data_IF_192512144482
#
_entry.id   IF_192512144482
#
_cell.length_a   1.000
_cell.length_b   1.000
_cell.length_c   1.000
_cell.angle_alpha   90.00
_cell.angle_beta   90.00
_cell.angle_gamma   90.00
#
_symmetry.space_group_name_H-M   'P 1'
#
loop_
_entity.id
_entity.type
_entity.pdbx_description
1 polymer ?
#
# COMPACT_ATOMS: atom_id res chain seq x y z
N UNK A 1 22.69 17.26 4.20
CA UNK A 1 21.16 17.60 5.42
C UNK A 1 20.74 18.63 4.93
N UNK A 2 20.85 19.83 4.42
CA UNK A 2 20.14 20.61 4.37
C UNK A 2 19.38 20.78 2.57
N UNK A 3 20.08 20.29 1.76
CA UNK A 3 19.16 19.41 0.49
C UNK A 3 18.54 18.27 0.18
N UNK A 4 18.67 17.11 1.21
CA UNK A 4 17.46 16.30 1.27
C UNK A 4 16.41 17.36 2.09
N UNK A 5 16.17 17.55 2.49
CA UNK A 5 15.27 18.24 3.36
C UNK A 5 14.77 18.71 2.54
N UNK A 6 14.81 19.74 1.48
CA UNK A 6 13.94 20.49 0.25
C UNK A 6 13.77 19.37 -0.81
N UNK A 7 14.44 18.71 -1.24
CA UNK A 7 14.03 17.01 -1.98
C UNK A 7 13.09 16.52 -1.18
N UNK A 8 13.27 15.94 -0.47
CA UNK A 8 11.71 15.16 0.29
C UNK A 8 10.50 16.01 0.45
N UNK A 9 11.11 17.24 0.83
CA UNK A 9 9.48 18.79 1.04
C UNK A 9 8.91 18.81 -0.26
N UNK A 10 9.83 18.82 -1.56
CA UNK A 10 9.20 18.98 -3.00
C UNK A 10 8.47 17.87 -3.74
N UNK A 11 9.13 16.96 -2.74
CA UNK A 11 8.69 15.15 -3.48
C UNK A 11 7.21 15.08 -2.76
N UNK A 12 7.10 15.32 -1.34
CA UNK A 12 5.99 15.32 -0.59
C UNK A 12 4.81 16.30 -1.34
N UNK A 13 5.18 17.55 -1.32
CA UNK A 13 3.76 18.25 -2.11
C UNK A 13 3.35 18.14 -3.07
N UNK A 14 4.23 17.85 -4.37
CA UNK A 14 4.06 17.03 -5.53
C UNK A 14 3.52 15.79 -5.43
N UNK A 15 3.66 14.93 -4.97
CA UNK A 15 2.88 14.02 -4.97
C UNK A 15 1.43 13.95 -4.00
N UNK A 16 1.30 14.62 -2.94
CA UNK A 16 0.48 14.71 -2.36
C UNK A 16 -0.98 16.03 -3.25
N UNK A 17 -0.09 16.79 -3.68
CA UNK A 17 -1.36 17.61 -4.75
C UNK A 17 -1.66 16.81 -5.78
N UNK A 18 -0.79 15.70 -6.45
CA UNK A 18 -1.40 14.99 -7.30
C UNK A 18 -2.47 13.82 -7.03
N UNK A 19 -2.57 13.33 -6.27
CA UNK A 19 -3.10 12.24 -4.94
C UNK A 19 -4.48 13.20 -4.83
N UNK A 20 -4.45 14.42 -4.60
CA UNK A 20 -5.68 14.81 -4.21
C UNK A 20 -6.68 15.34 -4.74
N UNK A 21 -5.83 16.09 -6.07
CA UNK A 21 -6.20 16.33 -8.08
C UNK A 21 -7.07 15.44 -8.08
N UNK A 22 -6.57 14.06 -8.11
CA UNK A 22 -7.02 13.09 -9.00
C UNK A 22 -8.16 12.31 -8.20
N UNK A 23 -7.77 12.10 -6.92
CA UNK A 23 -9.21 11.77 -6.04
C UNK A 23 -10.28 12.89 -6.34
N UNK A 24 -10.39 13.83 -6.55
CA UNK A 24 -11.34 14.48 -6.56
C UNK A 24 -12.16 14.79 -7.75
N UNK A 25 -10.79 14.44 -8.77
CA UNK A 25 -11.51 14.54 -10.39
C UNK A 25 -12.34 12.95 -10.50
N UNK A 26 -11.90 12.17 -9.73
CA UNK A 26 -12.66 10.58 -9.95
C UNK A 26 -13.66 10.52 -9.47
N UNK A 27 -13.99 11.08 -8.37
CA UNK A 27 -15.03 11.06 -7.66
C UNK A 27 -16.52 11.90 -7.89
N UNK A 28 -15.66 13.17 -8.93
CA UNK A 28 -16.94 14.03 -9.72
C UNK A 28 -16.87 13.18 -10.52
N UNK A 29 -16.21 12.83 -11.77
CA UNK A 29 -16.29 12.45 -13.10
C UNK A 29 -16.90 11.46 -13.35
N UNK A 30 -16.45 9.95 -12.61
CA UNK A 30 -16.87 8.87 -12.96
C UNK A 30 -18.57 7.95 -11.96
N UNK A 31 -19.41 8.40 -12.41
CA UNK A 31 -20.56 7.66 -11.95
C UNK A 31 -20.28 6.64 -10.76
N UNK A 32 -21.22 6.84 -9.74
CA UNK A 32 -20.65 5.82 -8.50
C UNK A 32 -21.11 4.24 -9.15
N UNK A 33 -21.67 4.05 -9.72
CA UNK A 33 -22.04 2.80 -10.60
C UNK A 33 -21.00 2.21 -11.38
N UNK A 34 -19.93 2.99 -11.51
CA UNK A 34 -19.17 2.27 -12.16
C UNK A 34 -17.98 1.82 -11.57
N UNK A 35 -17.85 2.23 -10.08
CA UNK A 35 -17.31 1.94 -9.20
C UNK A 35 -17.75 0.60 -8.42
N UNK A 36 -18.63 -0.28 -8.93
CA UNK A 36 -19.25 -0.74 -8.20
C UNK A 36 -18.48 -2.00 -8.56
N UNK A 37 -18.62 -3.24 -7.76
CA UNK A 37 -18.49 -4.26 -8.13
C UNK A 37 -18.59 -5.11 -9.83
N UNK A 38 -17.58 -4.98 -10.72
CA UNK A 38 -17.76 -5.52 -11.79
C UNK A 38 -17.98 -4.22 -13.35
N UNK A 39 -17.36 -3.17 -12.17
CA UNK A 39 -18.24 -1.61 -13.20
C UNK A 39 -16.66 -1.87 -14.05
N UNK A 40 -16.82 -0.88 -14.83
CA UNK A 40 -15.58 -0.39 -15.98
C UNK A 40 -14.67 0.23 -15.00
N UNK A 41 -14.51 1.00 -14.31
CA UNK A 41 -13.83 1.85 -13.13
C UNK A 41 -13.37 1.21 -11.86
N UNK A 42 -13.71 -0.09 -11.66
CA UNK A 42 -13.39 -1.05 -10.71
C UNK A 42 -11.97 -0.94 -10.48
N UNK A 43 -10.71 -0.56 -9.50
CA UNK A 43 -9.65 -0.68 -8.85
C UNK A 43 -8.80 -0.06 -10.20
N UNK A 44 -9.65 0.64 -11.42
CA UNK A 44 -8.77 0.85 -12.80
C UNK A 44 -9.45 2.49 -12.88
N UNK A 45 -9.77 3.44 -12.16
CA UNK A 45 -10.93 4.69 -12.22
C UNK A 45 -9.95 5.61 -13.12
N UNK A 46 -8.64 5.68 -13.00
CA UNK A 46 -7.89 6.49 -13.59
C UNK A 46 -7.44 6.28 -15.05
N UNK A 47 -7.35 4.89 -15.50
CA UNK A 47 -6.71 4.46 -16.63
C UNK A 47 -8.94 4.22 -17.20
N UNK A 48 -9.82 4.58 -17.16
CA UNK A 48 -11.03 4.15 -17.35
C UNK A 48 -11.48 5.54 -17.69
N UNK A 49 -11.06 7.23 -17.08
CA UNK A 49 -10.76 8.28 -17.22
C UNK A 49 -9.98 8.12 -19.04
N UNK A 50 -8.58 7.85 -18.51
CA UNK A 50 -7.86 8.06 -19.23
C UNK A 50 -8.55 7.41 -21.07
N UNK A 51 -9.04 6.46 -20.90
CA UNK A 51 -9.91 6.00 -22.02
C UNK A 51 -10.94 6.68 -22.92
N UNK A 52 -11.57 7.20 -21.86
CA UNK A 52 -13.05 7.83 -21.79
C UNK A 52 -12.80 9.36 -22.44
N UNK A 53 -11.89 10.28 -21.96
CA UNK A 53 -11.55 11.85 -22.04
C UNK A 53 -10.11 11.83 -23.05
N UNK A 54 -9.49 10.86 -22.65
CA UNK A 54 -8.06 11.20 -23.86
C UNK A 54 -8.11 9.89 -24.88
N UNK A 55 -8.97 9.37 -24.97
CA UNK A 55 -8.72 8.30 -26.30
C UNK A 55 -8.16 6.66 -26.02
N UNK A 56 -8.34 5.98 -26.60
CA UNK A 56 -8.04 4.94 -26.55
C UNK A 56 -6.26 4.62 -26.64
N UNK A 57 -6.03 5.17 -27.34
CA UNK A 57 -4.57 4.97 -27.48
C UNK A 57 -3.59 5.82 -26.13
N UNK A 58 -4.18 6.48 -25.76
CA UNK A 58 -3.62 7.35 -24.48
C UNK A 58 -3.59 6.09 -23.27
N UNK A 59 -4.85 5.76 -23.16
CA UNK A 59 -5.54 4.99 -22.00
C UNK A 59 -4.27 3.71 -22.01
N UNK A 60 -4.09 2.94 -22.91
CA UNK A 60 -3.35 2.00 -23.41
C UNK A 60 -1.78 2.12 -23.12
N UNK A 61 -1.13 3.54 -23.46
CA UNK A 61 -0.01 3.80 -22.91
C UNK A 61 0.12 4.13 -20.95
N UNK A 62 -0.89 4.71 -20.53
CA UNK A 62 -1.51 5.09 -19.12
C UNK A 62 -1.43 3.53 -18.63
N UNK A 63 -2.08 2.61 -19.19
CA UNK A 63 -2.30 1.26 -18.92
C UNK A 63 -0.50 0.10 -18.61
N UNK A 64 0.11 0.27 -19.98
CA UNK A 64 1.40 0.30 -20.01
C UNK A 64 2.57 0.56 -18.57
N UNK A 65 2.27 2.15 -18.61
CA UNK A 65 2.95 2.99 -17.49
C UNK A 65 2.55 2.58 -15.94
N UNK A 66 1.29 2.15 -15.89
CA UNK A 66 0.71 1.90 -15.04
C UNK A 66 1.67 0.38 -14.26
N UNK A 67 1.26 -0.97 -15.00
CA UNK A 67 1.80 -1.62 -15.26
C UNK A 67 3.81 -2.02 -14.46
N UNK A 68 4.08 -1.04 -15.30
CA UNK A 68 5.28 -1.11 -15.16
C UNK A 68 6.07 -0.30 -14.20
N UNK A 69 5.49 0.76 -13.47
CA UNK A 69 5.41 1.47 -12.31
C UNK A 69 5.33 0.33 -10.86
N UNK A 70 4.17 -0.34 -11.08
CA UNK A 70 3.64 -1.12 -10.36
C UNK A 70 4.98 -2.38 -10.63
N UNK A 71 5.49 -2.87 -11.34
CA UNK A 71 5.99 -3.86 -11.88
C UNK A 71 7.53 -3.51 -10.67
N UNK A 72 7.76 -1.80 -10.76
CA UNK A 72 9.12 -1.82 -10.61
C UNK A 72 9.15 -1.40 -9.37
N UNK A 73 7.86 -0.82 -8.58
CA UNK A 73 7.84 -1.10 -7.09
C UNK A 73 7.72 -2.75 -6.53
N UNK A 74 6.92 -3.07 -6.77
CA UNK A 74 7.55 -4.43 -6.67
C UNK A 74 8.98 -4.93 -6.89
N UNK A 75 9.31 -4.91 -7.66
CA UNK A 75 10.83 -5.86 -7.90
C UNK A 75 11.99 -4.66 -6.93
N UNK A 76 11.46 -3.49 -6.44
CA UNK A 76 12.36 -2.55 -5.59
C UNK A 76 12.24 -3.13 -3.80
N UNK A 77 10.33 -3.86 -3.75
CA UNK A 77 10.35 -4.10 -2.16
C UNK A 77 10.95 -5.42 -2.08
N UNK A 78 11.09 -6.61 -3.52
CA UNK A 78 11.81 -7.30 -3.16
C UNK A 78 13.12 -7.71 -3.00
N UNK A 79 14.16 -6.46 -3.71
CA UNK A 79 15.55 -6.10 -3.47
C UNK A 79 15.56 -5.75 -2.42
N UNK A 80 14.84 -4.90 -1.65
CA UNK A 80 14.71 -4.33 -0.30
C UNK A 80 15.08 -5.75 0.70
N UNK A 81 14.11 -7.13 0.68
CA UNK A 81 13.96 -7.89 1.28
C UNK A 81 15.18 -9.34 0.91
N UNK A 82 15.54 -9.31 -0.50
CA UNK A 82 17.13 -9.65 -0.54
C UNK A 82 18.20 -8.80 0.25
N UNK A 83 18.19 -7.77 0.79
CA UNK A 83 18.90 -7.48 1.40
C UNK A 83 18.92 -7.48 2.69
N UNK A 84 18.06 -7.59 3.32
CA UNK A 84 17.17 -7.95 4.50
C UNK A 84 17.63 -9.16 5.19
N UNK A 85 17.15 -10.51 4.44
CA UNK A 85 16.97 -11.50 4.54
C UNK A 85 18.34 -12.54 5.32
N UNK A 86 19.61 -11.96 3.98
CA UNK A 86 20.46 -12.91 4.65
C UNK A 86 21.47 -11.91 5.53
N UNK A 87 20.88 -10.70 6.33
CA UNK A 87 21.57 -10.54 7.36
C UNK A 87 21.19 -11.16 8.96
N UNK A 88 19.80 -11.41 8.37
CA UNK A 88 19.24 -12.19 9.58
C UNK A 88 18.93 -13.82 9.67
N UNK A 89 19.38 -14.08 9.00
CA UNK A 89 19.77 -15.64 8.30
C UNK A 89 21.03 -16.46 9.84
N UNK A 90 21.80 -15.29 9.83
CA UNK A 90 23.36 -15.78 10.25
C UNK A 90 22.66 -15.91 11.61
N UNK A 91 21.61 -15.78 12.04
CA UNK A 91 21.56 -15.68 13.58
C UNK A 91 20.53 -16.89 14.50
N UNK A 92 20.02 -17.83 12.89
CA UNK A 92 19.80 -18.73 13.22
C UNK A 92 19.96 -20.09 13.31
N UNK A 93 21.89 -20.09 13.34
CA UNK A 93 22.71 -21.31 13.55
C UNK A 93 22.84 -22.09 12.55
N UNK A 94 22.15 -22.04 11.50
CA UNK A 94 22.69 -23.14 10.30
C UNK A 94 21.94 -22.18 8.84
N UNK A 95 22.48 -21.34 8.55
CA UNK A 95 22.36 -20.74 7.20
C UNK A 95 23.21 -21.35 6.46
N UNK A 96 22.13 -22.06 5.13
CA UNK A 96 23.15 -22.89 3.94
C UNK A 96 23.68 -21.80 3.13
N UNK A 97 24.87 -22.30 2.58
CA UNK A 97 25.73 -21.68 1.81
C UNK A 97 25.40 -20.32 0.62
N UNK A 98 24.53 -21.01 0.32
CA UNK A 98 23.20 -20.84 -0.93
C UNK A 98 22.47 -19.72 -0.35
N UNK A 99 22.14 -19.61 0.90
CA UNK A 99 21.40 -18.52 1.38
C UNK A 99 22.05 -17.01 1.42
N UNK A 100 23.28 -16.71 0.95
CA UNK A 100 24.07 -15.41 1.17
C UNK A 100 24.13 -14.68 -0.63
N UNK A 101 23.51 -15.64 -1.44
CA UNK A 101 24.03 -15.16 -2.84
C UNK A 101 22.21 -14.81 -2.73
N UNK A 102 22.41 -13.41 -3.62
CA UNK A 102 20.64 -12.71 -4.06
C UNK A 102 20.60 -13.59 -5.04
N UNK A 103 21.12 -14.37 -6.12
CA UNK A 103 19.76 -14.59 -7.31
C UNK A 103 19.51 -16.25 -7.10
N UNK A 104 19.69 -17.05 -6.39
CA UNK A 104 19.67 -18.00 -6.06
C UNK A 104 17.71 -17.74 -5.02
N UNK A 105 18.39 -16.54 -3.96
CA UNK A 105 17.40 -16.11 -3.48
C UNK A 105 16.40 -15.57 -3.61
N UNK A 106 16.20 -14.69 -4.98
CA UNK A 106 15.41 -14.38 -6.16
C UNK A 106 14.34 -15.46 -6.46
N UNK A 107 14.67 -16.74 -6.63
CA UNK A 107 14.22 -17.82 -7.41
C UNK A 107 13.30 -18.26 -5.96
N UNK A 108 14.10 -18.93 -5.25
CA UNK A 108 13.09 -19.34 -3.85
C UNK A 108 11.79 -17.96 -3.67
N UNK A 109 12.10 -17.01 -3.27
CA UNK A 109 11.27 -16.18 -3.37
C UNK A 109 9.88 -16.44 -3.94
N UNK A 110 10.23 -16.16 -5.80
CA UNK A 110 9.27 -16.21 -6.46
C UNK A 110 8.47 -17.67 -6.77
N UNK A 111 9.62 -18.60 -6.36
CA UNK A 111 8.95 -20.13 -6.60
C UNK A 111 7.66 -19.98 -4.80
N UNK A 112 8.32 -19.69 -3.57
CA UNK A 112 7.05 -19.29 -2.98
C UNK A 112 5.91 -18.77 -2.99
N UNK A 113 6.25 -17.61 -3.80
CA UNK A 113 4.93 -16.54 -3.88
C UNK A 113 4.13 -16.94 -4.80
N UNK A 114 4.62 -17.75 -5.69
CA UNK A 114 3.66 -18.33 -6.60
C UNK A 114 2.99 -20.04 -6.06
N UNK A 115 4.09 -20.70 -5.68
CA UNK A 115 3.36 -22.06 -4.46
C UNK A 115 2.47 -21.69 -3.77
N UNK A 116 2.62 -20.84 -3.25
CA UNK A 116 1.44 -19.99 -1.89
C UNK A 116 0.32 -19.74 -2.75
N UNK A 117 0.24 -18.64 -3.71
CA UNK A 117 -0.54 -18.14 -4.39
C UNK A 117 -1.74 -19.41 -5.52
N UNK A 118 -0.81 -20.76 -5.43
CA UNK A 118 -1.58 -21.47 -6.34
C UNK A 118 -2.27 -22.33 -4.88
N UNK A 119 -1.50 -22.82 -4.41
CA UNK A 119 -2.00 -23.77 -2.99
C UNK A 119 -3.27 -23.24 -2.41
N UNK A 120 -3.36 -21.77 -2.47
CA UNK A 120 -4.47 -20.99 -1.70
C UNK A 120 -5.36 -20.44 -2.68
N UNK A 121 -5.09 -20.42 -4.05
CA UNK A 121 -5.97 -19.95 -5.13
C UNK A 121 -5.86 -18.15 -4.83
N UNK A 122 -4.79 -17.77 -4.09
CA UNK A 122 -4.99 -15.86 -3.28
C UNK A 122 -5.59 -15.41 -4.75
N UNK A 123 -6.25 -14.75 -4.68
CA UNK A 123 -6.88 -13.39 -5.69
C UNK A 123 -6.70 -12.09 -4.64
N UNK A 124 -5.88 -11.15 -5.71
CA UNK A 124 -5.94 -9.87 -5.10
C UNK A 124 -6.56 -8.84 -4.47
N UNK A 125 -8.00 -9.12 -5.23
CA UNK A 125 -9.61 -8.45 -5.03
C UNK A 125 -10.02 -8.50 -3.95
N UNK A 126 -9.78 -9.91 -3.33
CA UNK A 126 -10.38 -10.81 -1.99
C UNK A 126 -9.08 -10.56 -1.05
N UNK A 127 -8.19 -10.13 -0.86
CA UNK A 127 -7.03 -9.99 0.14
C UNK A 127 -6.21 -8.53 0.10
N UNK A 128 -7.55 -7.92 -0.86
CA UNK A 128 -6.64 -5.90 -0.94
C UNK A 128 -7.32 -5.35 0.08
N UNK A 129 -8.39 -5.88 0.85
CA UNK A 129 -9.22 -5.02 1.78
C UNK A 129 -8.25 -5.49 3.60
N UNK A 130 -8.18 -6.59 3.13
CA UNK A 130 -7.01 -6.59 4.73
C UNK A 130 -5.33 -6.78 4.86
N UNK A 131 -4.71 -6.42 2.97
CA UNK A 131 -4.27 -5.34 3.24
C UNK A 131 -4.42 -3.81 3.45
N UNK A 132 -4.93 -3.45 2.64
CA UNK A 132 -5.41 -1.87 3.62
C UNK A 132 -5.60 -1.82 5.10
N UNK A 133 -6.73 -2.66 5.93
CA UNK A 133 -6.16 -2.86 7.27
C UNK A 133 -5.31 -2.60 7.89
N UNK A 134 -4.18 -3.53 7.53
CA UNK A 134 -3.30 -4.04 7.82
C UNK A 134 -1.92 -2.66 7.95
N UNK A 135 -1.88 -2.24 6.50
CA UNK A 135 -1.60 -0.44 6.08
C UNK A 135 -1.73 0.43 6.57
N UNK A 136 -3.11 0.46 7.00
CA UNK A 136 -4.08 1.30 7.70
C UNK A 136 -3.81 1.43 9.48
N UNK A 137 -3.23 0.61 9.86
CA UNK A 137 -3.01 0.54 11.43
C UNK A 137 -1.66 1.19 11.27
N UNK A 138 -0.57 0.31 10.35
CA UNK A 138 0.62 1.03 10.62
C UNK A 138 0.79 2.85 10.57
N UNK A 139 -0.01 2.74 9.57
CA UNK A 139 -0.01 4.53 9.77
C UNK A 139 -0.62 5.06 10.85
N UNK A 140 -1.49 4.80 11.30
CA UNK A 140 -2.34 5.10 12.65
C UNK A 140 -1.36 5.21 14.01
N UNK A 141 -0.84 4.03 13.97
CA UNK A 141 0.40 4.10 14.53
C UNK A 141 1.28 4.67 14.49
N UNK A 142 1.79 4.79 13.62
CA UNK A 142 2.91 5.98 13.04
C UNK A 142 2.32 7.42 13.41
N UNK A 143 1.19 7.83 13.18
CA UNK A 143 0.65 9.07 13.40
C UNK A 143 0.35 9.26 15.11
N UNK A 144 -0.17 8.32 15.78
CA UNK A 144 0.22 8.29 16.88
C UNK A 144 1.07 8.49 17.81
N UNK A 145 2.20 7.58 17.13
CA UNK A 145 3.85 7.97 17.64
C UNK A 145 3.48 9.40 17.79
N UNK A 146 4.17 9.72 16.66
CA UNK A 146 4.49 10.88 16.41
C UNK A 146 3.81 12.65 17.40
N UNK A 147 2.40 11.90 17.11
CA UNK A 147 1.40 13.29 17.83
C UNK A 147 1.87 12.68 19.25
N UNK A 148 2.00 11.86 20.34
CA UNK A 148 2.50 11.90 21.24
C UNK A 148 4.06 12.23 21.58
N UNK A 149 4.67 12.30 20.17
CA UNK A 149 6.04 12.72 20.61
C UNK A 149 5.81 14.06 20.40
N UNK A 150 5.52 14.68 19.67
CA UNK A 150 5.18 16.01 19.70
C UNK A 150 5.08 16.91 21.21
N UNK A 151 3.86 16.11 21.57
CA UNK A 151 3.21 16.19 23.13
C UNK A 151 3.74 16.44 24.32
N UNK A 152 4.80 15.01 24.11
CA UNK A 152 5.47 14.14 25.49
C UNK A 152 7.23 15.53 25.18
N UNK A 153 7.52 15.40 24.37
CA UNK A 153 9.30 16.59 24.08
C UNK A 153 9.00 18.34 23.91
N UNK A 154 7.78 18.49 23.62
CA UNK A 154 7.13 19.94 23.42
C UNK A 154 8.21 20.33 22.45
N UNK A 155 8.60 19.58 21.69
CA UNK A 155 9.63 20.16 20.54
C UNK A 155 8.92 21.38 19.69
N UNK A 156 7.69 20.98 19.22
CA UNK A 156 6.63 21.92 18.42
C UNK A 156 5.65 22.40 18.44
N UNK A 157 5.74 23.39 19.46
CA UNK A 157 4.09 23.81 20.52
C UNK A 157 2.79 24.25 18.78
N UNK A 158 3.85 24.86 17.49
CA UNK A 158 2.72 25.12 16.86
C UNK A 158 2.49 23.51 15.78
N UNK A 159 2.93 22.40 16.28
CA UNK A 159 2.96 21.16 15.22
C UNK A 159 2.10 20.22 15.75
N UNK A 160 1.37 20.33 17.38
CA UNK A 160 0.81 19.66 18.02
C UNK A 160 -0.83 19.12 17.97
N UNK A 161 -1.55 20.91 17.59
CA UNK A 161 -2.79 20.66 17.08
C UNK A 161 -3.16 19.82 15.55
N UNK A 162 -2.23 20.23 14.91
CA UNK A 162 -1.78 19.57 13.76
C UNK A 162 -1.97 17.94 13.38
N UNK A 163 -0.52 17.62 14.17
CA UNK A 163 -0.67 16.05 14.55
C UNK A 163 -1.60 15.37 14.54
N UNK A 164 -1.72 16.08 15.92
CA UNK A 164 -2.82 15.58 16.77
C UNK A 164 -4.57 15.45 15.96
N UNK A 165 -4.99 16.41 15.32
CA UNK A 165 -5.85 16.54 14.06
C UNK A 165 -5.62 14.95 12.97
N UNK A 166 -4.81 15.17 12.70
CA UNK A 166 -4.20 13.61 11.62
C UNK A 166 -4.06 12.91 12.24
N UNK A 167 -4.02 12.56 13.71
CA UNK A 167 -4.22 11.16 14.72
C UNK A 167 -5.59 10.80 14.29
N UNK A 168 -6.49 11.88 14.98
CA UNK A 168 -7.97 11.85 15.15
C UNK A 168 -8.64 10.89 14.23
N UNK A 169 -7.98 11.53 12.74
CA UNK A 169 -8.60 11.26 11.40
C UNK A 169 -8.42 10.03 11.08
N UNK A 170 -7.20 9.60 11.45
CA UNK A 170 -6.50 8.01 11.03
C UNK A 170 -7.56 7.42 11.84
N UNK A 171 -7.05 7.72 13.48
CA UNK A 171 -8.03 6.70 14.82
C UNK A 171 -9.62 6.30 14.05
N UNK A 172 -9.78 7.74 13.48
CA UNK A 172 -11.29 7.56 13.02
C UNK A 172 -11.75 6.33 12.07
N UNK A 173 -10.84 6.81 10.91
CA UNK A 173 -10.84 5.65 10.04
C UNK A 173 -10.45 4.60 10.33
N UNK A 174 -9.49 4.36 11.12
CA UNK A 174 -9.56 2.78 11.83
C UNK A 174 -10.66 2.09 12.36
N UNK A 175 -11.45 2.90 12.84
CA UNK A 175 -12.33 2.23 13.99
C UNK A 175 -13.65 2.01 12.62
N UNK A 176 -13.72 3.10 11.97
CA UNK A 176 -15.03 2.84 10.87
C UNK A 176 -14.66 1.77 9.92
N UNK A 177 -13.11 1.52 9.75
CA UNK A 177 -12.62 0.87 8.56
C UNK A 177 -13.10 -1.00 9.49
N UNK A 178 -13.05 -0.76 10.87
CA UNK A 178 -13.00 -1.85 11.49
C UNK A 178 -14.22 -2.50 11.93
N UNK A 179 -15.31 -1.71 11.74
CA UNK A 179 -17.06 -1.45 11.97
C UNK A 179 -17.52 -1.98 10.19
N UNK A 180 -17.32 -1.53 9.51
CA UNK A 180 -17.61 -1.35 7.98
C UNK A 180 -17.28 -2.71 7.26
N UNK A 181 -15.91 -3.20 7.30
CA UNK A 181 -15.40 -4.65 6.79
C UNK A 181 -14.33 -5.41 7.87
N UNK A 182 -15.77 -6.19 8.76
CA UNK A 182 -15.32 -7.25 9.87
C UNK A 182 -13.93 -8.44 8.95
N UNK A 183 -14.13 -8.54 8.20
CA UNK A 183 -13.20 -9.27 7.08
C UNK A 183 -12.02 -9.39 7.35
N UNK A 184 -11.35 -8.25 7.60
CA UNK A 184 -9.94 -8.30 7.88
C UNK A 184 -9.49 -9.33 9.37
N UNK A 185 -10.49 -8.92 9.91
CA UNK A 185 -10.11 -9.51 11.05
C UNK A 185 -10.93 -10.88 11.47
N UNK A 186 -11.60 -11.69 10.84
CA UNK A 186 -12.54 -13.07 10.64
C UNK A 186 -11.89 -14.11 9.86
N UNK A 187 -10.96 -14.68 10.42
CA UNK A 187 -10.42 -15.56 10.11
C UNK A 187 -11.39 -16.73 9.70
N UNK A 188 -11.15 -17.37 8.53
CA UNK A 188 -12.18 -18.29 7.31
C UNK A 188 -12.68 -19.22 8.41
N UNK A 189 -12.50 -19.75 9.39
CA UNK A 189 -12.35 -21.19 9.82
C UNK A 189 -13.52 -21.60 10.86
N UNK A 190 -14.75 -20.81 10.47
CA UNK A 190 -16.38 -21.66 10.80
C UNK A 190 -17.16 -21.41 10.23
N UNK A 191 -17.48 -21.50 8.88
CA UNK A 191 -18.49 -22.01 7.93
C UNK A 191 -18.51 -23.29 7.29
N UNK A 192 -18.00 -24.28 7.78
CA UNK A 192 -17.70 -26.04 7.52
C UNK A 192 -19.41 -25.91 7.27
N UNK A 193 -20.42 -26.19 6.07
CA UNK A 193 -21.57 -26.79 6.33
C UNK A 193 -21.55 -28.16 6.48
N UNK A 194 -21.88 -28.83 7.71
CA UNK A 194 -22.83 -29.77 7.25
C UNK A 194 -24.32 -29.82 7.35
#
# INVERSE_FOLDING_TARGET
MRNTRRLLTAATVVMSFFLVTTSFITVVLIPAREFEDGGGANGRALSYLAHEQLGGAFGTVYDISTIAILAFAGASAMAGLLNVVPRYLPRYGKAPEWGRTVRPLVLVFTAVAFAVTLAFRADVDTHGSAYATGVLVIITSAALVVALSCLWTRYSPKGTPFFGLVTLIFAYTTVANIIERPDGIRSPCSSSPR
#
